data_IF_283256016714
#
_entry.id   IF_283256016714
#
_cell.length_a   1.000
_cell.length_b   1.000
_cell.length_c   1.000
_cell.angle_alpha   90.00
_cell.angle_beta   90.00
_cell.angle_gamma   90.00
#
_symmetry.space_group_name_H-M   'P 1'
#
loop_
_entity.id
_entity.type
_entity.pdbx_description
1 polymer ?
#
# COMPACT_ATOMS: atom_id res chain seq x y z
N UNK A 1 -61.75 -32.57 -72.48
CA UNK A 1 -61.23 -31.47 -71.56
C UNK A 1 -59.77 -31.76 -70.48
N UNK A 2 -58.94 -31.85 -70.49
CA UNK A 2 -57.78 -32.20 -69.82
C UNK A 2 -56.92 -30.85 -69.59
N UNK A 3 -56.71 -30.90 -67.85
CA UNK A 3 -55.68 -30.42 -67.68
C UNK A 3 -54.73 -30.61 -67.40
N UNK A 4 -54.03 -29.71 -67.91
CA UNK A 4 -51.98 -30.45 -67.33
C UNK A 4 -51.82 -29.87 -66.29
N UNK A 5 -50.49 -30.18 -65.12
CA UNK A 5 -50.44 -29.52 -64.59
C UNK A 5 -48.71 -29.29 -65.02
N UNK A 6 -48.20 -28.33 -64.77
CA UNK A 6 -46.85 -27.83 -64.81
C UNK A 6 -45.97 -27.76 -63.30
N UNK A 7 -45.10 -29.24 -63.22
CA UNK A 7 -44.19 -28.56 -62.42
C UNK A 7 -43.03 -28.07 -62.60
N UNK A 8 -43.13 -27.01 -61.61
CA UNK A 8 -41.56 -26.26 -61.77
C UNK A 8 -40.93 -26.88 -60.57
N UNK A 9 -39.65 -27.07 -61.02
CA UNK A 9 -38.72 -27.40 -60.36
C UNK A 9 -37.94 -26.74 -59.81
N UNK A 10 -38.18 -26.13 -58.43
CA UNK A 10 -37.41 -25.18 -58.15
C UNK A 10 -35.90 -25.79 -57.47
N UNK A 11 -34.68 -25.89 -57.91
CA UNK A 11 -33.17 -26.04 -57.56
C UNK A 11 -33.30 -25.26 -56.43
N UNK A 12 -32.37 -25.90 -55.44
CA UNK A 12 -31.86 -25.57 -54.01
C UNK A 12 -30.38 -25.31 -54.61
N UNK A 13 -29.62 -24.13 -54.99
CA UNK A 13 -28.17 -24.34 -54.84
C UNK A 13 -27.69 -24.09 -53.59
N UNK A 14 -27.34 -24.90 -52.12
CA UNK A 14 -26.43 -25.22 -51.59
C UNK A 14 -25.45 -24.23 -51.76
N UNK A 15 -25.07 -23.28 -50.98
CA UNK A 15 -24.03 -22.70 -50.74
C UNK A 15 -23.44 -23.45 -49.41
N UNK A 16 -21.78 -24.12 -49.74
CA UNK A 16 -21.17 -24.67 -48.80
C UNK A 16 -20.13 -23.16 -48.56
N UNK A 17 -20.87 -22.71 -47.58
CA UNK A 17 -19.79 -21.79 -46.49
C UNK A 17 -18.80 -22.43 -45.94
N UNK A 18 -17.25 -22.79 -46.14
CA UNK A 18 -15.87 -23.64 -45.69
C UNK A 18 -15.86 -22.29 -44.52
N UNK A 19 -16.21 -21.99 -43.57
CA UNK A 19 -15.89 -21.68 -42.03
C UNK A 19 -14.53 -21.91 -42.08
N UNK A 20 -13.18 -21.04 -42.31
CA UNK A 20 -12.26 -21.25 -41.81
C UNK A 20 -11.93 -20.93 -40.20
N UNK A 21 -12.54 -22.10 -39.49
CA UNK A 21 -12.61 -21.53 -37.78
C UNK A 21 -10.36 -21.65 -37.44
N UNK A 22 -10.74 -20.36 -37.46
CA UNK A 22 -8.93 -19.86 -37.15
C UNK A 22 -9.02 -20.41 -35.30
N UNK A 23 -8.40 -21.62 -35.05
CA UNK A 23 -8.45 -21.99 -33.97
C UNK A 23 -7.17 -21.17 -33.07
N UNK A 24 -7.50 -20.33 -32.75
CA UNK A 24 -6.38 -19.51 -31.29
C UNK A 24 -6.36 -20.26 -30.68
N UNK A 25 -5.13 -21.38 -30.94
CA UNK A 25 -4.74 -22.17 -29.34
C UNK A 25 -4.10 -20.61 -28.36
N UNK A 26 -4.88 -21.00 -27.63
CA UNK A 26 -4.41 -19.92 -26.08
C UNK A 26 -3.59 -21.05 -25.64
N UNK A 27 -2.32 -20.59 -25.44
CA UNK A 27 -1.02 -20.81 -25.14
C UNK A 27 -1.71 -20.92 -23.24
N UNK A 28 -1.96 -21.54 -22.49
CA UNK A 28 -1.56 -22.18 -21.06
C UNK A 28 -0.79 -20.89 -20.77
N UNK A 29 -1.18 -19.61 -20.01
CA UNK A 29 -0.48 -18.35 -19.35
C UNK A 29 0.05 -19.43 -17.89
N UNK A 30 1.71 -19.95 -18.84
CA UNK A 30 2.45 -20.53 -17.28
C UNK A 30 2.49 -19.57 -16.21
N UNK A 31 1.55 -19.55 -15.07
CA UNK A 31 1.84 -18.76 -14.00
C UNK A 31 2.91 -19.47 -13.15
N UNK A 32 4.36 -18.32 -13.67
CA UNK A 32 5.29 -18.92 -12.74
C UNK A 32 5.14 -18.66 -11.34
N UNK A 33 6.04 -19.09 -10.45
CA UNK A 33 5.52 -19.58 -9.04
C UNK A 33 6.19 -17.85 -8.64
N UNK A 34 5.72 -16.99 -7.86
CA UNK A 34 5.73 -15.59 -7.20
C UNK A 34 7.59 -16.24 -6.48
N UNK A 35 8.46 -14.97 -7.14
CA UNK A 35 9.80 -14.94 -7.04
C UNK A 35 10.05 -14.20 -5.60
N UNK A 36 11.27 -14.14 -5.76
CA UNK A 36 11.65 -13.38 -4.22
C UNK A 36 13.44 -12.62 -4.79
N UNK A 37 12.93 -11.63 -5.44
CA UNK A 37 14.42 -10.61 -4.92
C UNK A 37 15.02 -9.86 -4.27
N UNK A 38 16.64 -10.07 -3.98
CA UNK A 38 16.69 -9.55 -2.66
C UNK A 38 17.51 -8.29 -2.70
N UNK A 39 17.68 -6.92 -2.26
CA UNK A 39 18.29 -6.18 -2.51
C UNK A 39 18.85 -5.70 -1.48
N UNK A 40 20.54 -5.61 -1.35
CA UNK A 40 21.25 -5.01 -0.48
C UNK A 40 22.30 -4.01 -0.97
N UNK A 41 22.70 -3.12 0.22
CA UNK A 41 23.78 -2.05 -0.61
C UNK A 41 25.00 -2.00 -0.40
N UNK A 42 25.16 -3.41 0.04
CA UNK A 42 27.02 -3.46 0.27
C UNK A 42 27.32 -4.83 -1.01
N UNK A 43 26.67 -4.87 -2.11
CA UNK A 43 26.63 -5.83 -3.36
C UNK A 43 26.95 -6.65 -3.15
N UNK A 44 26.02 -8.10 -1.75
CA UNK A 44 26.04 -9.28 -1.64
C UNK A 44 24.90 -9.68 -2.65
N UNK A 45 24.59 -9.10 -2.93
CA UNK A 45 23.22 -9.43 -4.37
C UNK A 45 23.00 -8.74 -5.65
N UNK A 46 22.14 -9.43 -6.35
CA UNK A 46 22.02 -8.59 -7.73
C UNK A 46 21.78 -7.39 -7.77
N UNK A 47 20.80 -6.71 -6.66
CA UNK A 47 20.06 -5.30 -6.58
C UNK A 47 21.17 -4.66 -5.37
N UNK A 48 21.30 -3.39 -5.76
CA UNK A 48 21.40 -2.58 -4.98
C UNK A 48 21.05 -1.59 -4.34
N UNK A 49 19.95 -1.41 -5.05
CA UNK A 49 18.27 -0.60 -5.10
C UNK A 49 17.04 -1.35 -5.35
N UNK A 50 15.86 -0.93 -4.62
CA UNK A 50 14.82 -0.98 -4.54
C UNK A 50 14.02 -1.00 -5.85
N UNK A 51 14.32 0.37 -6.74
CA UNK A 51 14.12 0.64 -7.77
C UNK A 51 14.45 -0.43 -9.09
N UNK A 52 16.05 -1.04 -9.21
CA UNK A 52 16.15 -1.49 -9.96
C UNK A 52 15.67 -3.29 -9.64
N UNK A 53 15.21 -3.91 -8.34
CA UNK A 53 14.53 -4.94 -8.42
C UNK A 53 13.31 -4.60 -8.81
N UNK A 54 12.73 -3.82 -8.69
CA UNK A 54 11.12 -3.66 -8.77
C UNK A 54 11.46 -3.96 -10.43
N UNK A 55 12.23 -2.92 -11.09
CA UNK A 55 12.22 -2.75 -12.36
C UNK A 55 12.63 -4.72 -13.45
N UNK A 56 13.01 -5.41 -12.08
CA UNK A 56 13.15 -7.00 -12.94
C UNK A 56 11.58 -7.92 -12.11
N UNK A 57 11.14 -7.25 -11.42
CA UNK A 57 10.30 -8.01 -10.70
C UNK A 57 8.72 -8.61 -11.31
N UNK A 58 7.96 -9.41 -11.16
CA UNK A 58 7.09 -9.95 -11.81
C UNK A 58 6.18 -9.57 -11.10
N UNK A 59 4.44 -9.78 -11.55
CA UNK A 59 3.25 -9.77 -10.96
C UNK A 59 3.42 -11.36 -9.61
N UNK A 60 3.14 -10.96 -8.84
CA UNK A 60 3.34 -11.45 -7.13
C UNK A 60 4.61 -11.47 -6.95
N UNK A 61 5.68 -11.37 -7.06
CA UNK A 61 7.01 -11.23 -6.76
C UNK A 61 6.93 -10.43 -5.49
N UNK A 62 7.88 -11.16 -4.48
CA UNK A 62 8.51 -10.15 -3.46
C UNK A 62 9.97 -9.63 -3.33
N UNK A 63 9.79 -8.24 -3.53
CA UNK A 63 11.53 -7.14 -3.27
C UNK A 63 11.75 -7.24 -1.97
N UNK A 64 12.56 -8.04 -1.19
CA UNK A 64 12.91 -8.92 0.01
C UNK A 64 14.38 -7.42 0.40
N UNK A 65 14.23 -6.36 0.97
CA UNK A 65 15.19 -5.32 1.38
C UNK A 65 15.61 -5.99 2.61
N UNK A 66 16.97 -5.83 2.59
CA UNK A 66 17.77 -5.89 3.69
C UNK A 66 18.32 -4.70 4.27
N UNK A 67 18.81 -5.04 5.52
CA UNK A 67 19.23 -4.01 6.65
C UNK A 67 20.43 -2.52 5.69
N UNK A 68 19.93 -1.54 5.70
CA UNK A 68 20.64 -0.35 5.32
C UNK A 68 19.92 0.50 4.88
N UNK A 69 20.67 1.87 4.36
CA UNK A 69 19.54 2.79 4.76
C UNK A 69 20.17 3.11 2.53
N UNK A 70 18.59 3.24 1.80
CA UNK A 70 18.04 3.59 0.68
C UNK A 70 18.05 4.56 0.37
N UNK A 71 18.75 5.67 -0.43
CA UNK A 71 18.39 7.04 -0.61
C UNK A 71 17.82 7.23 -1.84
N UNK A 72 16.99 6.79 -2.54
CA UNK A 72 15.74 7.02 -3.75
C UNK A 72 14.36 6.58 -3.28
N UNK A 73 13.66 7.45 -3.95
CA UNK A 73 12.33 6.99 -4.06
C UNK A 73 12.00 6.00 -4.87
N UNK A 74 11.07 5.45 -4.76
CA UNK A 74 10.34 3.95 -4.50
C UNK A 74 9.47 3.91 -5.61
N UNK A 75 8.66 3.43 -6.88
CA UNK A 75 7.77 3.63 -7.89
C UNK A 75 7.49 2.25 -8.02
N UNK A 76 6.26 1.86 -7.72
CA UNK A 76 5.39 0.83 -7.88
C UNK A 76 4.78 1.23 -8.79
N UNK A 77 4.48 1.22 -10.39
CA UNK A 77 3.88 1.32 -11.02
C UNK A 77 3.70 -0.02 -12.19
N UNK A 78 3.30 0.15 -13.42
CA UNK A 78 2.59 -1.15 -13.74
C UNK A 78 1.41 -2.09 -13.17
N UNK A 79 0.81 -2.84 -14.01
CA UNK A 79 -0.01 -3.99 -13.12
C UNK A 79 0.25 -4.91 -12.62
N UNK A 80 0.93 -4.68 -11.51
CA UNK A 80 1.66 -5.71 -10.83
C UNK A 80 1.47 -5.60 -9.55
N UNK A 81 1.33 -6.50 -8.49
CA UNK A 81 1.02 -7.24 -7.04
C UNK A 81 2.43 -7.23 -6.66
N UNK A 82 2.77 -6.13 -5.91
CA UNK A 82 4.02 -6.73 -5.01
C UNK A 82 4.42 -6.38 -3.80
N UNK A 83 5.10 -7.59 -3.42
CA UNK A 83 5.37 -7.08 -1.44
C UNK A 83 6.12 -6.62 -1.48
N UNK A 84 6.32 -5.17 -0.99
CA UNK A 84 7.84 -4.88 -0.82
C UNK A 84 8.35 -5.07 0.58
N UNK A 85 9.04 -5.67 1.05
CA UNK A 85 9.28 -6.28 2.55
C UNK A 85 10.41 -6.29 2.70
N UNK A 86 10.80 -4.81 3.87
CA UNK A 86 11.99 -5.04 4.99
C UNK A 86 12.63 -5.71 5.63
N UNK A 87 13.54 -6.20 6.09
CA UNK A 87 14.22 -7.39 7.24
C UNK A 87 13.42 -6.99 8.60
N UNK A 88 13.63 -5.77 8.54
CA UNK A 88 13.40 -4.79 10.03
C UNK A 88 13.59 -3.55 9.97
N UNK A 89 12.49 -2.59 10.28
CA UNK A 89 12.21 -1.18 10.57
C UNK A 89 13.17 -0.69 11.11
N UNK A 90 13.33 -1.35 12.26
CA UNK A 90 14.89 -0.28 13.15
C UNK A 90 16.00 0.00 12.00
N UNK A 91 16.07 -1.22 10.85
CA UNK A 91 17.78 -1.15 10.28
C UNK A 91 17.48 -1.37 8.92
N UNK A 92 15.82 -1.33 8.15
CA UNK A 92 15.88 -1.15 7.19
C UNK A 92 15.28 0.39 6.75
N UNK A 93 15.72 1.24 5.67
CA UNK A 93 15.44 2.58 5.98
C UNK A 93 15.46 2.91 4.14
N UNK A 94 14.52 3.60 3.95
CA UNK A 94 14.42 4.01 2.83
C UNK A 94 14.53 5.53 3.04
N UNK A 95 15.69 6.38 2.62
CA UNK A 95 15.47 7.87 3.09
C UNK A 95 15.40 8.94 1.66
N UNK A 96 13.94 9.30 1.77
CA UNK A 96 13.99 9.91 0.62
C UNK A 96 14.16 11.71 0.50
N UNK A 97 14.93 11.75 0.72
CA UNK A 97 16.24 13.40 1.16
C UNK A 97 15.84 13.79 -0.23
N UNK A 98 15.30 15.20 -0.53
CA UNK A 98 15.09 15.53 -1.70
C UNK A 98 14.57 14.49 -3.02
N UNK A 99 13.50 13.85 -2.66
CA UNK A 99 12.21 13.43 -3.41
C UNK A 99 10.90 13.68 -2.71
N UNK A 100 10.00 13.99 -3.73
CA UNK A 100 8.62 14.12 -3.05
C UNK A 100 7.50 13.35 -2.21
N UNK A 101 8.19 11.87 -2.96
CA UNK A 101 7.86 11.31 -1.78
C UNK A 101 8.16 9.82 -1.50
N UNK A 102 8.80 9.07 -0.44
CA UNK A 102 9.44 7.81 -0.12
C UNK A 102 9.02 6.18 -0.79
N UNK A 103 7.68 6.22 -0.97
CA UNK A 103 7.18 5.59 -2.17
C UNK A 103 5.79 5.75 -2.30
N UNK A 104 5.92 5.55 -3.82
CA UNK A 104 4.48 5.76 -4.21
C UNK A 104 4.18 4.54 -4.69
N UNK A 105 2.59 4.41 -4.48
CA UNK A 105 1.82 3.22 -5.17
C UNK A 105 0.53 3.50 -6.33
N UNK A 106 1.15 3.15 -7.15
CA UNK A 106 -0.33 3.50 -8.05
C UNK A 106 -0.84 2.46 -9.22
N UNK A 107 -0.78 1.04 -8.31
CA UNK A 107 -1.47 -0.29 -8.35
C UNK A 107 -1.86 -0.29 -7.40
N UNK A 108 -3.06 -1.93 -7.90
CA UNK A 108 -3.92 -2.50 -6.70
C UNK A 108 -3.08 -3.53 -6.14
N UNK A 109 -3.42 -4.10 -4.91
CA UNK A 109 -2.91 -5.18 -4.33
C UNK A 109 -1.88 -5.00 -3.72
N UNK A 110 -0.50 -3.80 -3.64
CA UNK A 110 0.55 -4.81 -3.34
C UNK A 110 0.70 -4.50 -1.32
N UNK A 111 2.17 -4.91 -1.07
CA UNK A 111 2.18 -4.73 0.68
C UNK A 111 3.56 -4.21 0.71
N UNK A 112 3.63 -2.91 1.57
CA UNK A 112 4.55 -2.67 1.95
C UNK A 112 5.00 -3.38 3.13
N UNK A 113 5.91 -3.38 3.93
CA UNK A 113 6.10 -4.01 5.00
C UNK A 113 7.22 -4.06 5.81
N UNK A 114 7.57 -3.67 7.19
CA UNK A 114 9.06 -3.90 7.61
C UNK A 114 10.05 -2.89 7.65
N UNK A 115 9.30 -1.90 6.85
CA UNK A 115 10.68 -0.32 6.34
C UNK A 115 10.23 0.57 7.15
N UNK A 116 11.34 1.43 7.40
CA UNK A 116 11.29 2.92 7.52
C UNK A 116 11.79 3.58 6.47
N UNK A 117 10.45 4.71 6.49
CA UNK A 117 10.32 5.98 5.39
C UNK A 117 10.09 7.61 5.30
N UNK A 118 11.41 8.16 5.41
CA UNK A 118 11.64 8.91 6.32
C UNK A 118 12.20 10.13 5.12
N UNK A 119 12.13 11.42 5.62
CA UNK A 119 12.58 12.40 4.87
C UNK A 119 12.28 12.73 3.78
N UNK A 120 11.07 12.74 2.59
CA UNK A 120 10.61 13.25 1.81
C UNK A 120 9.96 13.95 1.77
N UNK A 121 10.38 15.03 0.82
CA UNK A 121 9.82 16.60 0.51
C UNK A 121 8.19 16.36 0.95
N UNK A 122 7.74 15.42 0.71
CA UNK A 122 6.23 15.58 0.75
C UNK A 122 5.44 14.30 1.83
N UNK A 123 5.58 13.36 0.71
CA UNK A 123 4.41 12.04 1.49
C UNK A 123 5.45 10.85 1.49
N UNK A 124 5.49 10.20 3.03
CA UNK A 124 6.10 9.20 3.18
C UNK A 124 5.80 7.86 2.60
N UNK A 125 4.44 7.30 2.01
CA UNK A 125 3.43 6.46 1.28
C UNK A 125 2.35 7.77 0.79
N UNK A 126 2.28 7.80 -0.76
CA UNK A 126 1.41 7.85 -1.63
C UNK A 126 0.72 7.29 -2.18
N UNK A 127 -0.45 6.68 -1.96
CA UNK A 127 -1.10 5.75 -2.33
C UNK A 127 -1.78 6.62 -3.15
N UNK A 128 -2.16 6.19 -4.64
CA UNK A 128 -2.86 6.81 -6.01
C UNK A 128 -3.60 5.75 -6.32
N UNK A 129 -3.87 5.02 -6.17
CA UNK A 129 -4.92 3.77 -6.81
C UNK A 129 -4.73 2.39 -6.40
N UNK A 130 -6.04 2.23 -6.14
CA UNK A 130 -6.43 0.09 -5.95
C UNK A 130 -6.28 0.26 -4.48
N UNK A 131 -6.46 -0.91 -3.92
CA UNK A 131 -6.24 -0.93 -2.22
C UNK A 131 -4.47 -2.05 -2.10
N UNK A 132 -4.29 -1.24 -1.09
CA UNK A 132 -2.89 -1.28 -0.37
C UNK A 132 -2.60 -1.99 0.80
N UNK A 133 -1.62 -2.62 1.20
CA UNK A 133 -1.38 -3.17 2.61
C UNK A 133 -0.18 -2.91 3.16
N UNK A 134 -0.31 -1.90 3.84
CA UNK A 134 0.94 -1.09 5.06
C UNK A 134 0.64 -1.46 6.37
N UNK A 135 2.25 -2.32 6.58
CA UNK A 135 2.35 -2.87 7.74
C UNK A 135 3.47 -2.50 8.44
N UNK A 136 3.58 -2.84 9.54
CA UNK A 136 5.01 -2.79 10.28
C UNK A 136 6.11 -1.78 9.79
N UNK A 137 5.44 -0.59 9.66
CA UNK A 137 6.67 0.17 9.28
C UNK A 137 6.63 1.74 9.87
N UNK A 138 7.91 2.33 9.83
CA UNK A 138 7.98 3.83 10.51
C UNK A 138 7.84 4.49 9.44
N UNK A 139 6.90 5.19 9.81
CA UNK A 139 6.77 6.29 9.08
C UNK A 139 6.61 8.14 9.07
N UNK A 140 7.92 8.64 8.97
CA UNK A 140 8.62 9.62 10.02
C UNK A 140 9.41 10.30 9.23
N UNK A 141 8.74 12.31 9.65
CA UNK A 141 9.77 13.15 9.38
C UNK A 141 9.76 13.22 7.71
N UNK A 142 8.80 12.89 7.26
CA UNK A 142 7.79 13.66 5.84
C UNK A 142 7.67 15.02 6.32
N UNK A 143 7.88 15.95 5.11
CA UNK A 143 7.72 17.48 4.71
C UNK A 143 6.13 17.71 4.72
N UNK A 144 5.24 16.76 4.01
CA UNK A 144 4.14 17.14 4.26
C UNK A 144 2.83 16.20 5.14
N UNK A 145 2.59 14.69 4.55
CA UNK A 145 1.57 13.47 4.98
C UNK A 145 2.78 12.29 5.50
N UNK A 146 2.10 11.46 6.37
CA UNK A 146 3.59 10.15 6.43
C UNK A 146 2.31 9.21 5.66
N UNK A 147 1.05 9.33 5.29
CA UNK A 147 0.52 8.32 4.59
C UNK A 147 -0.66 9.16 3.76
N UNK A 148 -0.81 9.55 2.55
CA UNK A 148 -1.63 10.07 1.73
C UNK A 148 -2.81 9.23 0.85
N UNK A 149 -3.57 9.09 1.36
CA UNK A 149 -4.56 8.33 -0.37
C UNK A 149 -5.38 9.45 -0.84
N UNK A 150 -5.13 9.58 -2.73
CA UNK A 150 -5.66 10.26 -2.87
C UNK A 150 -5.74 9.22 -4.41
N UNK A 151 -6.51 9.38 -4.77
CA UNK A 151 -7.05 8.88 -5.88
C UNK A 151 -7.48 10.32 -7.32
N UNK A 152 -7.08 9.99 -8.91
CA UNK A 152 -7.55 11.17 -9.13
C UNK A 152 -8.69 10.49 -10.44
N UNK A 153 -8.58 9.56 -10.35
CA UNK A 153 -9.45 8.69 -11.19
C UNK A 153 -10.15 7.02 -10.99
N UNK A 154 -9.74 6.74 -10.08
CA UNK A 154 -10.07 5.45 -9.21
C UNK A 154 -9.94 5.25 -7.60
N UNK A 155 -9.89 4.40 -7.03
CA UNK A 155 -10.32 4.33 -5.82
C UNK A 155 -8.21 3.97 -4.91
N UNK A 156 -8.40 4.55 -3.90
CA UNK A 156 -7.01 4.36 -3.10
C UNK A 156 -7.46 4.52 -1.44
N UNK A 157 -7.63 3.19 -1.26
CA UNK A 157 -7.74 3.03 -0.02
C UNK A 157 -6.70 1.73 1.03
N UNK A 158 -6.89 1.84 1.63
CA UNK A 158 -5.61 1.03 2.71
C UNK A 158 -6.14 0.22 3.51
N UNK A 159 -5.52 -0.95 4.17
CA UNK A 159 -5.15 -1.38 5.42
C UNK A 159 -4.03 -1.33 5.77
N UNK A 160 -4.05 -0.33 7.04
CA UNK A 160 -2.94 0.29 7.56
C UNK A 160 -2.75 -0.32 9.29
N UNK A 161 -1.77 -0.78 9.16
CA UNK A 161 -1.84 -1.94 10.27
C UNK A 161 -0.34 -1.89 11.02
N UNK A 162 0.01 -2.08 12.79
CA UNK A 162 1.12 -1.74 13.27
C UNK A 162 2.00 -1.26 12.73
N UNK A 163 1.30 0.62 12.28
CA UNK A 163 2.86 1.56 11.92
C UNK A 163 2.45 2.48 13.23
N UNK A 164 4.14 2.84 12.79
CA UNK A 164 4.10 3.83 13.96
C UNK A 164 4.29 5.26 12.78
N UNK A 165 3.49 6.36 12.58
CA UNK A 165 3.28 7.56 11.87
C UNK A 165 3.25 8.74 12.70
N UNK A 166 4.69 9.18 12.32
CA UNK A 166 4.99 10.13 12.95
C UNK A 166 5.79 11.20 12.52
N UNK A 167 5.70 12.13 13.41
CA UNK A 167 6.82 13.79 13.22
C UNK A 167 6.59 14.11 11.55
N UNK A 168 5.33 13.59 11.16
CA UNK A 168 5.22 14.48 9.84
C UNK A 168 4.78 15.94 9.55
N UNK A 169 5.11 16.82 8.61
CA UNK A 169 4.86 18.07 8.36
C UNK A 169 3.80 18.56 8.59
N UNK A 170 2.47 17.87 8.02
CA UNK A 170 0.99 18.26 8.34
C UNK A 170 0.50 17.48 9.14
N UNK A 171 -0.30 15.92 8.45
CA UNK A 171 -1.03 14.43 8.75
C UNK A 171 0.04 13.86 8.64
N UNK A 172 -0.94 13.32 10.11
CA UNK A 172 0.11 11.69 9.67
C UNK A 172 -0.67 10.43 8.82
N UNK A 173 -1.96 10.67 8.95
CA UNK A 173 -2.76 9.48 7.40
C UNK A 173 -3.62 10.19 7.36
N UNK A 174 -3.54 10.71 5.75
CA UNK A 174 -4.78 11.52 5.62
C UNK A 174 -5.64 10.66 4.18
N UNK A 175 -6.95 10.26 4.43
CA UNK A 175 -7.71 9.63 3.51
C UNK A 175 -8.57 10.74 2.30
N UNK A 176 -7.58 11.49 1.95
CA UNK A 176 -8.48 12.04 0.72
C UNK A 176 -9.78 12.01 -0.07
N UNK A 177 -9.32 11.27 -0.25
CA UNK A 177 -10.26 10.27 -1.55
C UNK A 177 -10.89 8.92 -1.34
N UNK A 178 -11.36 9.12 -0.04
CA UNK A 178 -11.64 7.34 0.42
C UNK A 178 -13.44 7.36 0.11
N UNK A 179 -13.56 6.40 -1.35
CA UNK A 179 -15.26 5.96 -1.33
C UNK A 179 -15.11 4.71 -0.81
N UNK A 180 -14.29 4.38 0.05
CA UNK A 180 -14.64 3.05 1.07
C UNK A 180 -13.76 2.24 1.81
N UNK A 181 -13.65 1.51 2.66
CA UNK A 181 -13.06 0.74 3.12
C UNK A 181 -11.57 0.79 3.49
N UNK A 182 -11.09 1.84 3.94
CA UNK A 182 -9.73 1.90 4.25
C UNK A 182 -9.68 1.61 5.58
N UNK A 183 -8.90 1.08 6.18
CA UNK A 183 -8.67 0.06 7.54
C UNK A 183 -7.70 0.71 8.57
N UNK A 184 -7.70 1.38 9.61
CA UNK A 184 -6.63 1.94 10.64
C UNK A 184 -6.28 1.62 11.94
N UNK A 185 -5.68 0.62 11.71
CA UNK A 185 -5.67 -0.24 13.45
C UNK A 185 -4.55 -0.68 14.09
N UNK A 186 -4.49 -0.62 14.92
CA UNK A 186 -2.87 -1.02 15.94
C UNK A 186 -2.04 -0.15 15.38
N UNK A 187 -2.59 0.80 15.20
CA UNK A 187 -0.96 2.14 14.53
C UNK A 187 -0.73 3.15 15.84
N UNK A 188 0.29 3.83 15.71
CA UNK A 188 0.62 4.69 16.42
C UNK A 188 0.69 5.89 15.59
N UNK A 189 -0.30 6.94 15.71
CA UNK A 189 -0.36 8.48 15.18
C UNK A 189 0.11 9.34 15.78
N UNK A 190 1.62 10.11 16.02
CA UNK A 190 1.91 10.66 17.30
C UNK A 190 2.43 12.29 16.61
N UNK A 191 2.35 13.04 17.32
CA UNK A 191 3.49 14.24 16.60
C UNK A 191 3.23 14.64 15.60
N UNK A 192 2.20 14.68 14.94
CA UNK A 192 1.94 15.27 13.79
C UNK A 192 1.31 16.77 13.96
N UNK A 193 0.64 17.93 13.43
CA UNK A 193 0.26 18.89 13.21
C UNK A 193 -1.49 18.18 13.61
N UNK A 194 -1.62 17.31 12.24
CA UNK A 194 -2.90 16.82 12.53
C UNK A 194 -2.83 15.37 12.05
N UNK A 195 -3.78 14.33 13.55
CA UNK A 195 -3.52 12.72 13.09
C UNK A 195 -3.90 11.91 12.06
N UNK A 196 -5.12 11.57 12.35
CA UNK A 196 -6.30 10.99 11.14
C UNK A 196 -7.16 11.90 10.36
N UNK A 197 -6.94 12.67 9.14
CA UNK A 197 -7.93 13.41 8.37
C UNK A 197 -8.19 12.56 7.29
N UNK A 198 -9.98 13.03 7.49
CA UNK A 198 -10.39 12.40 5.95
C UNK A 198 -11.33 13.50 5.25
N UNK A 199 -11.50 13.80 3.90
CA UNK A 199 -12.21 14.65 3.27
C UNK A 199 -13.47 13.61 3.20
N UNK A 200 -13.99 12.73 3.64
CA UNK A 200 -15.06 12.65 3.35
C UNK A 200 -15.81 12.00 4.50
N UNK A 201 -16.78 12.68 5.32
CA UNK A 201 -16.86 12.66 6.71
C UNK A 201 -17.74 11.75 6.94
N UNK A 202 -18.78 11.01 5.44
CA UNK A 202 -19.21 10.20 5.47
C UNK A 202 -18.90 9.08 4.96
N UNK A 203 -17.79 9.13 4.96
CA UNK A 203 -16.43 7.18 4.45
C UNK A 203 -16.61 6.78 5.41
N UNK A 204 -16.52 5.39 5.03
CA UNK A 204 -16.25 3.92 5.79
C UNK A 204 -14.87 3.85 6.41
N UNK A 205 -14.44 5.01 6.87
CA UNK A 205 -13.22 4.87 7.91
C UNK A 205 -13.28 4.03 8.92
N UNK A 206 -12.61 3.31 8.78
CA UNK A 206 -12.70 2.83 10.02
C UNK A 206 -11.20 2.76 10.89
N UNK A 207 -11.35 3.94 12.16
CA UNK A 207 -10.50 3.99 12.87
C UNK A 207 -10.24 3.23 14.69
N UNK A 208 -9.78 2.06 14.82
CA UNK A 208 -9.72 1.23 16.06
C UNK A 208 -8.13 0.48 16.81
N UNK A 209 -8.03 0.51 17.87
CA UNK A 209 -7.37 -0.05 18.53
C UNK A 209 -5.86 0.66 18.05
N UNK A 210 -6.27 1.99 18.18
CA UNK A 210 -4.90 2.92 18.01
C UNK A 210 -4.31 3.59 18.75
N UNK A 211 -2.78 4.12 19.15
CA UNK A 211 -2.66 4.77 19.74
C UNK A 211 -2.42 6.67 19.49
N UNK A 212 -3.02 7.65 19.57
CA UNK A 212 -2.72 8.80 19.66
C UNK A 212 -2.11 9.90 20.54
N UNK A 213 -1.24 10.31 19.89
CA UNK A 213 -1.18 11.60 21.25
C UNK A 213 0.10 12.49 20.48
N UNK A 214 -0.11 13.61 20.95
CA UNK A 214 0.71 14.96 20.62
C UNK A 214 0.34 14.94 19.04
N UNK A 215 -0.45 15.02 18.47
CA UNK A 215 -1.22 15.65 17.80
C UNK A 215 -1.58 17.08 18.06
N UNK A 216 -1.36 17.97 17.44
CA UNK A 216 -1.90 19.67 17.38
C UNK A 216 -3.87 19.39 17.50
N UNK A 217 -4.26 18.35 15.95
CA UNK A 217 -5.62 17.63 16.28
C UNK A 217 -5.31 16.25 16.15
N UNK A 218 -5.96 15.06 16.70
CA UNK A 218 -5.80 13.72 16.26
C UNK A 218 -7.16 13.36 15.76
N UNK A 219 -8.08 13.75 15.14
CA UNK A 219 -8.52 13.36 14.25
C UNK A 219 -9.85 14.63 13.82
N UNK A 220 -9.53 14.74 12.37
CA UNK A 220 -10.39 15.68 11.79
C UNK A 220 -11.12 15.22 10.56
N UNK A 221 -12.47 15.35 10.97
CA UNK A 221 -13.65 14.72 10.14
C UNK A 221 -13.77 13.48 10.55
N UNK A 222 -13.05 12.53 11.28
CA UNK A 222 -13.00 11.21 11.49
C UNK A 222 -13.60 10.96 12.66
N UNK A 223 -14.33 10.03 12.78
CA UNK A 223 -15.25 9.21 13.78
C UNK A 223 -14.55 8.00 14.05
N UNK A 224 -13.88 8.23 15.63
CA UNK A 224 -13.12 6.80 15.68
C UNK A 224 -14.24 6.40 17.01
N UNK A 225 -13.90 4.67 16.81
CA UNK A 225 -14.27 4.01 18.36
C UNK A 225 -13.98 4.48 19.09
N UNK A 226 -14.36 3.86 20.57
CA UNK A 226 -13.79 3.75 21.72
C UNK A 226 -12.24 2.97 22.32
N UNK A 227 -12.02 2.24 21.29
CA UNK A 227 -10.68 1.31 21.35
C UNK A 227 -9.61 2.33 20.88
N UNK A 228 -9.73 3.34 20.66
CA UNK A 228 -8.76 3.79 21.00
C UNK A 228 -8.09 4.65 21.88
N UNK A 229 -6.92 4.80 21.92
CA UNK A 229 -5.69 5.38 22.76
C UNK A 229 -5.21 6.49 22.92
N UNK A 230 -5.62 7.59 23.69
CA UNK A 230 -5.00 8.73 23.70
C UNK A 230 -4.02 9.31 24.58
N UNK A 231 -3.21 8.44 25.06
CA UNK A 231 -1.97 8.25 25.68
C UNK A 231 -0.51 8.48 25.00
N UNK A 232 0.76 8.87 25.52
CA UNK A 232 1.64 8.87 25.73
C UNK A 232 2.13 7.28 24.94
N UNK A 233 2.54 7.21 23.87
CA UNK A 233 3.34 5.78 23.76
C UNK A 233 4.78 5.55 24.60
N UNK A 234 5.51 6.48 24.55
CA UNK A 234 6.47 6.52 25.72
C UNK A 234 7.57 5.93 24.52
N UNK A 235 8.02 6.40 23.73
CA UNK A 235 9.07 6.07 23.06
C UNK A 235 10.64 5.78 23.65
N UNK A 236 11.31 4.63 23.39
CA UNK A 236 12.87 4.33 23.88
C UNK A 236 13.44 6.57 23.68
N UNK A 237 13.68 7.02 23.01
CA UNK A 237 14.48 7.72 22.49
C UNK A 237 13.37 8.62 21.50
N UNK A 238 12.94 9.56 21.01
CA UNK A 238 11.74 10.19 20.00
C UNK A 238 12.86 11.49 19.14
N UNK A 239 13.78 11.64 20.38
CA UNK A 239 14.74 12.85 19.91
C UNK A 239 15.69 12.48 18.61
N UNK A 240 16.12 10.86 18.97
CA UNK A 240 17.06 9.78 17.90
C UNK A 240 16.34 8.80 17.40
N UNK A 241 14.87 8.61 16.93
CA UNK A 241 14.25 8.09 15.98
C UNK A 241 14.22 7.09 16.13
N UNK A 242 14.26 6.76 17.62
CA UNK A 242 14.28 5.05 18.46
C UNK A 242 12.79 5.31 18.86
N UNK A 243 11.80 4.53 18.18
CA UNK A 243 10.51 4.59 18.34
C UNK A 243 10.07 3.00 18.99
N UNK A 244 11.06 2.46 19.68
CA UNK A 244 10.69 1.44 20.39
C UNK A 244 10.05 2.27 21.61
N UNK A 245 9.03 0.58 22.10
CA UNK A 245 8.25 1.24 23.61
C UNK A 245 9.33 0.80 24.28
N UNK A 246 8.84 1.78 25.30
CA UNK A 246 9.39 1.72 26.73
C UNK A 246 8.59 0.52 27.75
N UNK A 247 9.08 0.30 28.59
CA UNK A 247 8.48 -0.81 29.96
C UNK A 247 6.92 0.57 29.98
N UNK A 248 6.26 -0.06 30.32
CA UNK A 248 5.35 0.63 30.82
C UNK A 248 4.36 1.33 29.91
N UNK A 249 4.76 1.49 28.61
CA UNK A 249 4.10 2.22 27.77
C UNK A 249 2.57 1.73 27.32
N UNK A 250 1.95 2.30 27.43
CA UNK A 250 -0.07 1.88 27.41
C UNK A 250 -0.28 1.21 25.99
N UNK A 251 0.45 1.37 24.94
CA UNK A 251 0.93 0.68 23.72
C UNK A 251 1.20 -0.68 23.81
N UNK A 252 1.67 -1.18 24.86
CA UNK A 252 2.44 -2.77 24.82
C UNK A 252 0.95 -3.24 25.41
N UNK A 253 0.73 -4.77 24.50
CA UNK A 253 -0.48 -5.76 24.78
C UNK A 253 -1.62 -5.24 24.52
N UNK A 254 -1.79 -3.58 23.85
CA UNK A 254 -3.33 -2.89 23.82
C UNK A 254 -4.15 -3.22 22.51
N UNK A 255 -3.03 -3.49 21.10
CA UNK A 255 -3.67 -4.26 20.12
C UNK A 255 -4.85 -4.72 19.78
N UNK A 256 -5.65 -4.89 18.82
CA UNK A 256 -6.83 -5.89 18.32
C UNK A 256 -6.86 -7.29 18.92
N UNK A 257 -5.06 -7.78 18.70
CA UNK A 257 -5.07 -9.27 19.05
C UNK A 257 -4.32 -9.43 20.63
N UNK A 258 -4.07 -8.12 21.36
CA UNK A 258 -3.17 -8.51 22.31
C UNK A 258 -1.90 -8.12 21.97
N UNK A 259 -1.58 -7.77 20.51
CA UNK A 259 -0.35 -7.70 20.87
C UNK A 259 -0.05 -6.16 20.58
N UNK A 260 1.10 -5.46 20.85
CA UNK A 260 1.45 -4.12 21.00
C UNK A 260 1.03 -3.08 19.59
N UNK A 261 0.63 -1.76 20.09
CA UNK A 261 -0.01 -0.86 18.82
C UNK A 261 1.27 -0.52 18.68
N UNK A 262 1.81 -0.56 17.14
CA UNK A 262 2.59 0.65 16.46
C UNK A 262 3.66 -0.52 15.98
N UNK A 263 4.52 -0.27 15.53
CA UNK A 263 5.22 -0.86 14.69
C UNK A 263 6.55 -2.07 15.40
N UNK A 264 6.70 -1.83 16.38
CA UNK A 264 7.34 -2.59 17.23
C UNK A 264 6.89 -3.49 18.92
#
# INVERSE_FOLDING_TARGET
MKRQHLHVAVGLCSLVIAGCAVHRETRPVRIMPAGRLVVAPDSSTRFLTISAALDSARDGDTVFVMPGEYREAVKVVESRRITLLGADPATTIIDATDQYSAIELRTDSNRVSGLTLRNADSHGIWVRDGQQFIDHCVIANNGDRGVYLSSFAGFAYAHITHCTVVENGEVGIHAARDDSNTVITDCIVAFNPRGIVTDQPQGMLIVRHNCLFGNGLDYDRVTPDNSNILQDPRFADRANGDYRLRRGSPCIGAGSTAANIGTF
#
